data_IF_635132923697
#
_entry.id   IF_635132923697
#
_cell.length_a   1.000
_cell.length_b   1.000
_cell.length_c   1.000
_cell.angle_alpha   90.00
_cell.angle_beta   90.00
_cell.angle_gamma   90.00
#
_symmetry.space_group_name_H-M   'P 1'
#
loop_
_entity.id
_entity.type
_entity.pdbx_description
1 polymer ?
#
# COMPACT_ATOMS: atom_id res chain seq x y z
N UNK A 1 40.12 17.40 -34.84
CA UNK A 1 39.90 15.69 -35.44
C UNK A 1 38.98 15.82 -36.42
N UNK A 2 39.45 15.58 -37.35
CA UNK A 2 38.87 15.22 -38.77
C UNK A 2 38.15 13.91 -38.24
N UNK A 3 36.61 13.83 -39.09
CA UNK A 3 35.98 12.69 -39.26
C UNK A 3 36.63 11.49 -39.75
N UNK A 4 36.44 10.50 -38.83
CA UNK A 4 37.40 8.95 -39.06
C UNK A 4 36.77 8.16 -40.31
N UNK A 5 37.69 7.65 -41.10
CA UNK A 5 37.30 7.33 -42.30
C UNK A 5 37.01 6.17 -42.14
N UNK A 6 35.81 5.40 -42.88
CA UNK A 6 35.17 4.42 -42.93
C UNK A 6 36.11 3.09 -42.62
N UNK A 7 37.28 2.89 -43.63
CA UNK A 7 38.24 2.04 -43.28
C UNK A 7 38.84 1.75 -41.59
N UNK A 8 39.35 3.43 -40.96
CA UNK A 8 39.69 3.32 -39.64
C UNK A 8 38.76 2.79 -38.76
N UNK A 9 37.56 3.17 -38.96
CA UNK A 9 36.33 2.51 -38.07
C UNK A 9 36.16 1.05 -37.90
N UNK A 10 36.05 0.44 -39.48
CA UNK A 10 36.43 -0.69 -39.23
C UNK A 10 37.64 -1.61 -38.48
N UNK A 11 38.52 -0.76 -38.48
CA UNK A 11 40.00 -1.53 -37.63
C UNK A 11 39.81 -1.58 -35.87
N UNK A 12 38.72 -0.78 -35.52
CA UNK A 12 38.62 -1.02 -34.10
C UNK A 12 37.54 -2.26 -33.49
N UNK A 13 38.00 -2.95 -33.71
CA UNK A 13 37.64 -4.07 -32.89
C UNK A 13 37.28 -4.73 -31.53
N UNK A 14 38.48 -3.48 -31.14
CA UNK A 14 38.29 -4.39 -29.48
C UNK A 14 38.12 -2.32 -28.80
N UNK A 15 37.36 -2.88 -27.09
CA UNK A 15 37.24 -1.50 -26.76
C UNK A 15 39.21 -1.23 -26.25
N UNK A 16 40.31 -1.87 -26.30
CA UNK A 16 41.39 -1.64 -26.37
C UNK A 16 42.29 -0.88 -27.53
N UNK A 17 41.42 -1.09 -28.69
CA UNK A 17 41.66 -0.30 -30.10
C UNK A 17 40.93 0.87 -30.09
N UNK A 18 40.39 1.27 -29.60
CA UNK A 18 39.60 2.25 -29.30
C UNK A 18 40.04 3.35 -28.15
N UNK A 19 40.45 2.76 -26.93
CA UNK A 19 41.52 3.45 -26.35
C UNK A 19 42.44 4.03 -26.77
N UNK A 20 43.56 3.40 -27.44
CA UNK A 20 44.79 3.41 -28.45
C UNK A 20 44.31 4.33 -29.20
N UNK A 21 43.26 4.31 -29.42
CA UNK A 21 43.04 5.85 -30.72
C UNK A 21 42.73 7.04 -30.16
N UNK A 22 42.02 7.19 -28.97
CA UNK A 22 42.30 8.52 -28.36
C UNK A 22 43.45 8.94 -27.58
N UNK A 23 44.56 7.71 -27.44
CA UNK A 23 45.80 8.11 -27.24
C UNK A 23 45.53 7.75 -25.85
N UNK A 24 44.78 7.17 -24.89
CA UNK A 24 44.69 6.28 -23.60
C UNK A 24 46.19 5.49 -23.12
N UNK A 25 47.08 6.08 -22.38
CA UNK A 25 48.17 4.90 -22.35
C UNK A 25 48.01 4.44 -20.97
N UNK A 26 48.68 3.31 -20.69
CA UNK A 26 48.64 2.24 -19.89
C UNK A 26 47.94 0.91 -19.88
N UNK A 27 48.19 -0.22 -18.83
CA UNK A 27 47.84 -1.35 -18.93
C UNK A 27 46.07 -1.31 -18.83
N UNK A 28 45.50 -2.05 -19.22
CA UNK A 28 43.87 -2.37 -19.42
C UNK A 28 43.22 -2.92 -17.34
N UNK A 29 44.40 -3.50 -16.56
CA UNK A 29 44.09 -3.18 -15.28
C UNK A 29 44.49 -2.79 -14.49
N UNK A 30 45.73 -1.73 -15.28
CA UNK A 30 45.98 -0.70 -13.92
C UNK A 30 45.36 1.04 -13.62
N UNK A 31 44.54 0.82 -12.42
CA UNK A 31 44.39 1.27 -12.12
C UNK A 31 44.65 2.90 -11.96
N UNK A 32 45.57 2.95 -12.10
CA UNK A 32 47.15 4.18 -12.04
C UNK A 32 47.25 4.59 -13.09
N UNK A 33 46.65 3.92 -14.16
CA UNK A 33 46.84 4.51 -15.20
C UNK A 33 45.24 5.22 -16.27
N UNK A 34 45.38 5.86 -17.12
CA UNK A 34 44.09 6.63 -17.74
C UNK A 34 43.38 5.94 -18.33
N UNK A 35 44.14 4.94 -19.14
CA UNK A 35 43.62 3.20 -19.92
C UNK A 35 42.77 2.43 -18.80
N UNK A 36 43.51 2.17 -17.84
CA UNK A 36 43.17 1.33 -16.58
C UNK A 36 41.73 1.85 -15.77
N UNK A 37 42.14 3.16 -15.70
CA UNK A 37 40.45 3.78 -14.72
C UNK A 37 39.37 3.79 -15.97
N UNK A 38 39.60 4.08 -16.47
CA UNK A 38 38.69 3.73 -18.14
C UNK A 38 37.86 2.92 -18.53
N UNK A 39 38.62 1.77 -18.52
CA UNK A 39 37.90 0.50 -18.78
C UNK A 39 36.94 0.27 -17.19
N UNK A 40 37.63 0.32 -15.96
CA UNK A 40 37.15 0.18 -14.83
C UNK A 40 35.98 1.02 -14.47
N UNK A 41 35.51 2.12 -15.30
CA UNK A 41 34.46 2.42 -15.00
C UNK A 41 33.55 2.49 -16.23
N UNK A 42 33.91 1.37 -17.27
CA UNK A 42 33.06 0.88 -18.15
C UNK A 42 32.92 -0.34 -17.75
N UNK A 43 33.62 -0.77 -16.36
CA UNK A 43 32.64 -2.42 -16.13
C UNK A 43 33.46 -3.50 -17.17
N UNK A 44 34.54 -3.35 -17.60
CA UNK A 44 35.46 -4.09 -17.93
C UNK A 44 36.62 -4.87 -17.10
N UNK A 45 36.23 -5.99 -16.61
CA UNK A 45 37.26 -6.51 -15.67
C UNK A 45 37.70 -8.03 -16.45
N UNK A 46 38.54 -7.52 -17.37
CA UNK A 46 39.17 -8.67 -18.73
C UNK A 46 40.08 -9.35 -17.38
N UNK A 47 39.04 -10.91 -17.12
CA UNK A 47 39.58 -11.85 -17.02
C UNK A 47 39.49 -13.09 -17.24
N UNK A 48 40.71 -13.17 -18.34
CA UNK A 48 40.88 -14.59 -19.12
C UNK A 48 42.59 -14.27 -19.60
N UNK A 49 43.39 -15.39 -19.28
CA UNK A 49 43.58 -16.48 -19.12
C UNK A 49 45.31 -16.39 -18.60
N UNK A 50 45.41 -17.56 -17.22
CA UNK A 50 46.56 -18.09 -17.61
C UNK A 50 46.42 -18.99 -16.78
N UNK A 51 47.02 -20.45 -17.44
CA UNK A 51 46.87 -21.63 -16.52
C UNK A 51 48.29 -21.76 -15.86
N UNK A 52 47.70 -22.23 -14.46
CA UNK A 52 48.85 -22.33 -13.79
C UNK A 52 48.30 -23.49 -13.02
N UNK A 53 48.34 -25.10 -13.30
CA UNK A 53 48.13 -26.17 -11.78
C UNK A 53 48.40 -25.87 -10.79
N UNK A 54 47.69 -25.47 -9.99
CA UNK A 54 47.92 -25.79 -8.42
C UNK A 54 46.44 -26.22 -7.83
N UNK A 55 46.68 -27.21 -7.13
CA UNK A 55 45.48 -28.09 -6.27
C UNK A 55 44.14 -27.33 -5.70
N UNK A 56 42.88 -27.49 -5.87
CA UNK A 56 42.05 -26.97 -5.37
C UNK A 56 41.91 -27.07 -3.67
N UNK A 57 42.14 -26.03 -2.85
CA UNK A 57 40.86 -26.32 -1.26
C UNK A 57 39.98 -25.44 -1.98
N UNK A 58 38.97 -26.61 -1.10
CA UNK A 58 37.64 -26.00 -1.36
C UNK A 58 36.88 -24.42 -1.13
N UNK A 59 37.44 -23.55 -1.99
CA UNK A 59 36.41 -22.32 -1.34
C UNK A 59 35.00 -22.23 -1.55
N UNK A 60 34.37 -22.53 -0.28
CA UNK A 60 32.57 -22.22 -0.05
C UNK A 60 32.66 -20.68 -0.89
N UNK A 61 32.27 -21.17 -1.99
CA UNK A 61 31.11 -20.22 -2.55
C UNK A 61 29.78 -20.62 -1.89
N UNK A 62 29.88 -19.29 -1.07
CA UNK A 62 28.60 -18.87 -0.33
C UNK A 62 27.76 -17.77 -1.65
N UNK A 63 27.15 -18.39 -2.85
CA UNK A 63 26.57 -17.72 -3.50
C UNK A 63 25.43 -17.49 -2.31
N UNK A 64 25.60 -15.80 -2.03
CA UNK A 64 24.28 -15.21 -1.22
C UNK A 64 23.05 -15.25 -2.39
N UNK A 65 22.20 -15.91 -1.43
CA UNK A 65 21.03 -15.71 -2.61
C UNK A 65 21.21 -14.13 -2.62
N UNK A 66 20.76 -13.67 -4.18
CA UNK A 66 20.59 -12.16 -3.96
C UNK A 66 19.13 -12.10 -3.34
N UNK A 67 18.30 -10.87 -3.08
CA UNK A 67 17.06 -10.71 -2.15
C UNK A 67 16.25 -10.53 -2.95
N UNK A 68 15.51 -11.52 -3.51
CA UNK A 68 14.17 -11.47 -4.46
C UNK A 68 12.98 -10.94 -3.88
N UNK A 69 12.21 -10.11 -5.03
CA UNK A 69 10.88 -9.62 -4.62
C UNK A 69 10.23 -10.56 -5.44
N UNK A 70 8.89 -10.75 -4.71
CA UNK A 70 7.81 -11.54 -5.60
C UNK A 70 6.72 -10.71 -6.21
N UNK A 71 6.32 -10.26 -7.32
CA UNK A 71 5.52 -9.46 -7.89
C UNK A 71 4.01 -9.74 -7.06
N UNK A 72 3.41 -10.77 -6.81
CA UNK A 72 2.15 -11.17 -5.94
C UNK A 72 2.30 -10.46 -4.74
N UNK A 73 3.26 -9.80 -4.20
CA UNK A 73 3.13 -8.84 -3.23
C UNK A 73 3.13 -7.46 -3.19
N UNK A 74 3.39 -7.00 -4.94
CA UNK A 74 3.55 -5.71 -5.03
C UNK A 74 2.88 -5.35 -6.27
N UNK A 75 2.54 -5.84 -7.33
CA UNK A 75 1.94 -5.72 -8.64
C UNK A 75 0.74 -5.93 -8.89
N UNK A 76 0.57 -7.37 -8.24
CA UNK A 76 -0.38 -8.02 -9.27
C UNK A 76 -0.79 -9.39 -7.64
N UNK A 77 -1.91 -9.96 -7.73
CA UNK A 77 -2.33 -10.82 -6.41
C UNK A 77 -1.82 -11.98 -7.06
N UNK A 78 -1.94 -12.28 -7.99
CA UNK A 78 -1.99 -13.50 -8.85
C UNK A 78 -0.49 -13.82 -9.83
N UNK A 79 0.24 -13.09 -10.09
CA UNK A 79 1.93 -13.30 -10.60
C UNK A 79 2.73 -13.91 -9.04
N UNK A 80 3.12 -15.13 -9.24
CA UNK A 80 4.25 -15.31 -7.93
C UNK A 80 5.56 -14.96 -8.88
N UNK A 81 5.77 -14.17 -9.87
CA UNK A 81 7.04 -14.49 -10.71
C UNK A 81 8.15 -13.39 -9.60
N UNK A 82 9.24 -13.63 -9.75
CA UNK A 82 10.46 -13.62 -8.24
C UNK A 82 11.38 -12.69 -9.20
N UNK A 83 11.71 -11.29 -9.16
CA UNK A 83 12.41 -10.92 -10.01
C UNK A 83 13.82 -10.18 -8.65
N UNK A 84 14.79 -9.41 -9.26
CA UNK A 84 15.80 -8.65 -8.69
C UNK A 84 15.37 -7.15 -8.03
N UNK A 85 15.93 -6.78 -7.28
CA UNK A 85 16.43 -5.38 -6.35
C UNK A 85 16.56 -4.69 -7.71
N UNK A 86 15.99 -3.11 -7.57
CA UNK A 86 16.71 -2.21 -8.12
C UNK A 86 18.40 -1.75 -7.54
N UNK A 87 19.41 -1.26 -8.70
CA UNK A 87 20.05 -0.52 -7.99
C UNK A 87 19.86 0.96 -7.85
N UNK A 88 21.35 1.16 -6.78
CA UNK A 88 20.73 2.25 -6.41
C UNK A 88 20.98 3.40 -7.45
N UNK A 89 21.95 3.33 -8.65
CA UNK A 89 21.87 3.70 -10.13
C UNK A 89 20.88 3.79 -10.58
N UNK A 90 19.81 3.04 -10.54
CA UNK A 90 18.69 2.92 -11.56
C UNK A 90 17.88 3.91 -10.93
N UNK A 91 17.55 3.66 -9.06
CA UNK A 91 16.87 4.66 -8.40
C UNK A 91 17.15 6.25 -8.75
N UNK A 92 18.60 6.21 -8.52
CA UNK A 92 19.41 7.90 -8.98
C UNK A 92 18.62 8.10 -10.62
N UNK A 93 18.51 7.57 -11.38
CA UNK A 93 18.08 7.73 -12.98
C UNK A 93 16.54 8.14 -12.98
N UNK A 94 15.62 7.00 -12.13
CA UNK A 94 14.60 7.11 -12.18
C UNK A 94 14.00 8.70 -10.87
N UNK A 95 14.32 9.02 -10.42
CA UNK A 95 14.94 10.35 -9.57
C UNK A 95 14.93 11.68 -10.30
N UNK A 96 16.05 11.75 -11.01
CA UNK A 96 16.50 12.15 -12.22
C UNK A 96 15.53 12.52 -12.98
N UNK A 97 14.56 11.28 -13.88
CA UNK A 97 13.40 11.93 -15.01
C UNK A 97 12.47 12.41 -13.98
N UNK A 98 11.89 12.16 -13.00
CA UNK A 98 10.98 13.02 -12.03
C UNK A 98 11.25 14.72 -12.26
N UNK A 99 12.47 14.88 -11.33
CA UNK A 99 13.15 16.32 -11.57
C UNK A 99 12.87 16.84 -12.74
N UNK A 100 13.45 16.25 -13.81
CA UNK A 100 13.03 16.95 -14.76
C UNK A 100 11.37 17.38 -15.39
N UNK A 101 10.68 16.82 -14.63
CA UNK A 101 9.67 17.25 -15.04
C UNK A 101 9.24 17.77 -14.47
N UNK A 102 8.88 18.33 -12.94
CA UNK A 102 8.28 18.73 -11.68
C UNK A 102 9.44 20.01 -11.61
N UNK A 103 10.77 19.23 -11.78
CA UNK A 103 11.95 20.82 -11.08
C UNK A 103 12.55 20.07 -10.38
N UNK A 104 13.78 20.71 -10.55
CA UNK A 104 15.28 20.46 -9.56
C UNK A 104 14.92 20.16 -8.52
N UNK A 105 15.03 19.15 -7.58
CA UNK A 105 15.06 18.91 -6.34
C UNK A 105 13.66 18.38 -5.74
N UNK A 106 12.55 18.56 -7.07
CA UNK A 106 11.51 17.94 -6.63
C UNK A 106 11.17 16.53 -5.98
N UNK A 107 10.30 16.26 -5.31
CA UNK A 107 10.66 14.84 -5.20
C UNK A 107 8.50 14.48 -5.18
N UNK A 108 8.22 13.32 -5.11
CA UNK A 108 7.03 12.68 -5.00
C UNK A 108 6.67 12.99 -3.68
N UNK A 109 5.18 13.34 -3.48
CA UNK A 109 4.89 13.41 -1.96
C UNK A 109 4.96 12.29 -1.15
N UNK A 110 5.50 11.99 -0.06
CA UNK A 110 5.49 10.55 0.51
C UNK A 110 3.91 9.70 0.34
N UNK A 111 2.96 10.25 0.04
CA UNK A 111 1.49 9.06 0.10
C UNK A 111 1.53 9.19 -1.39
N UNK A 112 2.45 9.50 -2.23
CA UNK A 112 2.33 9.19 -3.63
C UNK A 112 3.35 9.08 -4.72
N UNK A 113 4.85 8.75 -3.52
CA UNK A 113 6.05 8.11 -3.95
C UNK A 113 6.01 6.64 -3.90
N UNK A 114 6.49 6.09 -5.55
CA UNK A 114 6.01 4.46 -5.00
C UNK A 114 7.93 4.16 -4.58
N UNK A 115 7.28 2.54 -3.79
CA UNK A 115 8.74 2.54 -3.08
C UNK A 115 9.56 1.32 -4.47
N UNK A 116 10.70 1.24 -3.98
CA UNK A 116 11.96 0.72 -4.65
C UNK A 116 11.22 -0.48 -5.02
N UNK A 117 10.98 -1.47 -4.72
CA UNK A 117 10.12 -2.54 -5.05
C UNK A 117 9.06 -2.65 -5.64
N UNK A 118 8.18 -1.21 -6.14
CA UNK A 118 7.03 -1.13 -6.92
C UNK A 118 7.24 -0.32 -8.19
N UNK A 119 8.55 0.25 -8.43
CA UNK A 119 9.40 0.41 -9.18
C UNK A 119 10.37 -0.62 -9.80
N UNK A 120 11.00 -1.50 -9.13
CA UNK A 120 11.38 -2.64 -9.76
C UNK A 120 10.31 -3.56 -10.51
N UNK A 121 8.96 -4.15 -9.75
CA UNK A 121 7.97 -4.48 -10.32
C UNK A 121 7.62 -4.26 -11.64
N UNK A 122 6.84 -2.92 -12.01
CA UNK A 122 6.81 -2.31 -12.95
C UNK A 122 7.88 -2.31 -14.42
N UNK A 123 9.01 -2.09 -13.89
CA UNK A 123 10.19 -2.21 -14.61
C UNK A 123 10.34 -3.45 -15.46
N UNK A 124 10.11 -4.40 -14.40
CA UNK A 124 10.27 -5.93 -14.80
C UNK A 124 9.32 -6.53 -15.72
N UNK A 125 7.90 -5.91 -15.73
CA UNK A 125 6.78 -6.06 -16.66
C UNK A 125 6.94 -5.35 -17.88
N UNK A 126 7.69 -3.85 -17.96
CA UNK A 126 7.87 -3.14 -19.33
C UNK A 126 9.03 -3.85 -19.80
N UNK A 127 10.01 -4.16 -19.27
CA UNK A 127 11.53 -5.25 -19.70
C UNK A 127 10.80 -6.30 -20.78
N UNK A 128 10.29 -6.82 -20.19
CA UNK A 128 9.64 -8.05 -20.41
C UNK A 128 8.17 -8.37 -21.74
N UNK A 129 8.16 -6.65 -22.19
CA UNK A 129 7.30 -6.36 -22.82
C UNK A 129 5.72 -6.86 -22.68
N UNK A 130 6.03 -7.14 -21.55
CA UNK A 130 4.04 -7.17 -20.90
C UNK A 130 3.42 -5.91 -20.20
N UNK A 131 2.19 -6.09 -20.52
CA UNK A 131 1.60 -4.80 -20.20
C UNK A 131 2.24 -4.18 -18.52
N UNK A 132 2.24 -2.79 -17.78
CA UNK A 132 2.83 -2.65 -16.64
C UNK A 132 1.03 -2.54 -15.84
N UNK A 133 0.76 -3.22 -15.89
CA UNK A 133 -0.84 -3.60 -15.06
C UNK A 133 -0.22 -3.18 -13.58
N UNK A 134 -1.29 -2.40 -12.62
CA UNK A 134 -0.65 -2.63 -10.99
C UNK A 134 -2.20 -2.49 -10.38
N UNK A 135 -2.28 -3.85 -9.63
CA UNK A 135 -3.56 -4.29 -8.88
C UNK A 135 -3.84 -3.19 -7.91
N UNK A 136 -4.34 -2.14 -7.75
CA UNK A 136 -5.02 -1.04 -6.91
C UNK A 136 -5.55 -1.50 -5.64
N UNK A 137 -5.43 -2.90 -5.55
CA UNK A 137 -5.76 -3.38 -3.73
C UNK A 137 -4.35 -3.48 -3.38
N UNK A 138 -3.53 -3.98 -3.60
CA UNK A 138 -2.19 -4.08 -3.22
C UNK A 138 -0.55 -2.94 -3.98
N UNK A 139 -1.15 -2.06 -4.82
CA UNK A 139 -0.65 -1.35 -5.60
C UNK A 139 -1.21 -0.03 -5.03
N UNK A 140 -0.42 0.66 -4.00
CA UNK A 140 -0.94 2.40 -3.37
C UNK A 140 -0.05 3.13 -2.37
N UNK A 141 -0.18 3.51 -1.72
CA UNK A 141 0.22 4.75 -1.34
C UNK A 141 0.96 3.88 -0.30
N UNK A 142 2.40 4.11 0.07
CA UNK A 142 3.10 3.37 1.65
C UNK A 142 3.21 1.93 1.50
N UNK A 143 3.39 1.56 0.09
CA UNK A 143 3.85 0.28 -0.19
C UNK A 143 3.92 -0.83 0.60
N UNK A 144 4.93 -0.86 1.69
CA UNK A 144 6.03 -1.52 2.97
C UNK A 144 5.17 -1.71 3.78
N UNK A 145 3.60 -0.94 3.93
CA UNK A 145 2.36 -0.78 4.99
C UNK A 145 1.55 -1.95 4.21
N UNK A 146 1.50 -1.81 2.82
CA UNK A 146 0.38 -2.92 2.46
C UNK A 146 1.29 -3.89 2.38
N UNK A 147 2.58 -4.66 1.78
CA UNK A 147 3.30 -5.59 2.14
C UNK A 147 3.15 -6.37 3.39
N UNK A 148 2.97 -5.57 4.61
CA UNK A 148 2.97 -5.97 5.69
C UNK A 148 1.60 -6.59 5.79
N UNK A 149 0.25 -5.72 5.47
CA UNK A 149 -0.77 -6.33 5.72
C UNK A 149 -0.85 -7.58 4.78
N UNK A 150 -0.47 -7.59 3.79
CA UNK A 150 -0.84 -8.81 2.69
C UNK A 150 -0.13 -9.54 3.68
N UNK A 151 1.03 -9.69 4.13
CA UNK A 151 2.05 -10.86 5.24
C UNK A 151 0.83 -11.49 6.34
N UNK A 152 0.14 -10.30 6.78
CA UNK A 152 -0.62 -10.54 8.08
C UNK A 152 -2.10 -10.79 7.79
N UNK A 153 -2.31 -10.93 6.57
CA UNK A 153 -3.78 -11.41 5.91
C UNK A 153 -3.83 -12.86 6.50
N UNK A 154 -4.92 -13.31 7.48
CA UNK A 154 -5.15 -14.53 7.68
C UNK A 154 -6.13 -15.10 7.02
N UNK A 155 -5.90 -16.49 6.85
CA UNK A 155 -6.26 -17.91 6.07
C UNK A 155 -7.86 -17.54 6.50
N UNK A 156 -8.84 -17.52 5.58
CA UNK A 156 -10.30 -17.51 5.98
C UNK A 156 -10.49 -18.94 5.15
N UNK A 157 -11.10 -19.90 6.19
CA UNK A 157 -12.09 -20.76 5.98
C UNK A 157 -13.05 -20.77 4.37
N UNK A 158 -12.85 -21.85 3.50
CA UNK A 158 -13.81 -21.47 2.47
C UNK A 158 -14.62 -22.24 2.91
N UNK A 159 -15.95 -22.41 2.12
CA UNK A 159 -17.18 -23.69 1.85
C UNK A 159 -16.70 -24.90 2.04
N UNK A 160 -15.80 -25.19 0.96
CA UNK A 160 -14.90 -26.37 1.03
C UNK A 160 -14.22 -26.85 2.66
N UNK A 161 -14.60 -26.10 3.43
CA UNK A 161 -13.68 -26.67 4.78
C UNK A 161 -11.98 -26.34 4.61
N UNK A 162 -11.36 -25.74 3.23
CA UNK A 162 -10.26 -25.04 2.90
C UNK A 162 -9.98 -23.92 3.86
N UNK A 163 -8.29 -23.86 4.03
CA UNK A 163 -7.87 -22.77 4.27
C UNK A 163 -7.57 -21.64 3.29
N UNK A 164 -8.14 -20.81 2.34
CA UNK A 164 -7.80 -19.81 1.64
C UNK A 164 -7.64 -18.38 2.15
N UNK A 165 -6.43 -17.58 1.43
CA UNK A 165 -5.74 -16.53 1.45
C UNK A 165 -7.33 -15.75 1.08
N UNK A 166 -7.67 -14.97 1.75
CA UNK A 166 -8.32 -13.86 1.33
C UNK A 166 -7.92 -12.93 0.25
N UNK A 167 -8.44 -12.24 -0.82
CA UNK A 167 -7.82 -11.49 -1.66
C UNK A 167 -8.10 -10.22 -0.54
N UNK A 168 -7.12 -9.21 -1.58
CA UNK A 168 -7.29 -7.98 -0.78
C UNK A 168 -8.43 -7.06 -2.16
N UNK A 169 -9.43 -6.13 -1.58
CA UNK A 169 -9.90 -5.76 -1.87
C UNK A 169 -9.31 -3.93 -2.88
N UNK A 170 -9.72 -3.61 -3.57
CA UNK A 170 -9.36 -2.66 -4.47
C UNK A 170 -10.12 -1.05 -4.13
N UNK A 171 -9.74 0.03 -4.38
CA UNK A 171 -9.97 1.32 -4.07
C UNK A 171 -11.66 1.39 -4.05
N UNK A 172 -11.64 1.76 -2.59
CA UNK A 172 -13.11 1.90 -1.68
C UNK A 172 -14.34 2.98 -2.66
N UNK A 173 -13.43 4.30 -3.46
CA UNK A 173 -13.92 5.05 -3.79
C UNK A 173 -13.23 6.05 -5.06
N UNK A 174 -13.27 6.86 -5.70
CA UNK A 174 -12.52 7.58 -6.84
C UNK A 174 -11.39 8.61 -5.50
N UNK A 175 -11.36 8.84 -4.82
CA UNK A 175 -10.26 9.17 -4.03
C UNK A 175 -9.57 8.35 -3.56
N UNK A 176 -9.59 7.26 -2.66
CA UNK A 176 -8.47 5.93 -2.84
C UNK A 176 -8.20 5.59 -4.06
N UNK A 177 -8.84 5.31 -5.24
CA UNK A 177 -8.04 5.51 -6.57
C UNK A 177 -7.23 6.43 -7.29
N UNK A 178 -7.46 7.35 -6.98
CA UNK A 178 -6.74 8.95 -6.92
C UNK A 178 -5.06 8.73 -6.58
N UNK A 179 -5.21 8.19 -5.00
CA UNK A 179 -3.88 7.84 -4.64
C UNK A 179 -3.27 7.02 -5.18
N UNK A 180 -4.18 5.65 -5.42
CA UNK A 180 -3.00 4.26 -6.13
C UNK A 180 -2.79 4.81 -7.62
N UNK A 181 -3.59 5.48 -7.96
CA UNK A 181 -3.15 6.26 -9.10
C UNK A 181 -2.17 7.07 -9.58
N UNK A 182 -2.18 7.43 -8.57
CA UNK A 182 -0.79 8.60 -8.67
C UNK A 182 0.25 7.84 -7.81
N UNK A 183 0.69 7.00 -7.25
CA UNK A 183 1.62 6.11 -6.78
C UNK A 183 1.93 5.54 -8.87
N UNK A 184 1.23 5.05 -8.86
CA UNK A 184 1.44 4.54 -10.48
C UNK A 184 1.83 5.97 -11.86
N UNK A 185 1.33 6.53 -12.22
CA UNK A 185 1.76 7.78 -12.52
C UNK A 185 2.90 8.39 -12.46
N UNK A 186 3.43 8.49 -11.29
CA UNK A 186 4.72 8.77 -10.53
C UNK A 186 6.01 7.97 -10.96
N UNK A 187 5.15 6.39 -10.91
CA UNK A 187 5.95 5.39 -11.25
C UNK A 187 6.49 5.01 -12.84
N UNK A 188 5.49 5.26 -13.63
CA UNK A 188 5.57 5.63 -15.34
C UNK A 188 6.25 6.33 -15.56
N UNK A 189 6.03 7.54 -14.94
CA UNK A 189 7.17 8.91 -14.96
C UNK A 189 8.22 8.68 -14.64
N UNK A 190 8.88 7.76 -13.99
CA UNK A 190 9.82 7.69 -12.74
C UNK A 190 10.73 6.56 -13.93
N UNK A 191 9.81 5.31 -14.52
CA UNK A 191 10.69 4.41 -15.68
C UNK A 191 10.54 4.92 -17.12
N UNK A 192 10.33 6.32 -17.54
CA UNK A 192 10.40 6.50 -18.13
C UNK A 192 9.32 5.66 -19.61
N UNK A 193 8.01 5.03 -18.90
CA UNK A 193 7.39 4.46 -19.46
C UNK A 193 6.12 4.87 -20.60
N UNK A 194 5.84 6.27 -20.28
CA UNK A 194 5.01 7.28 -20.42
C UNK A 194 5.14 8.03 -20.14
N UNK A 195 4.31 9.57 -21.17
CA UNK A 195 4.09 10.86 -20.71
C UNK A 195 3.50 11.23 -19.75
N UNK A 196 3.38 12.27 -18.87
CA UNK A 196 2.16 12.90 -17.90
C UNK A 196 0.91 13.06 -18.55
N UNK A 197 1.26 14.06 -20.44
CA UNK A 197 -0.01 13.82 -20.68
C UNK A 197 -0.95 12.95 -21.09
N UNK A 198 -0.81 11.68 -21.88
CA UNK A 198 -1.81 10.15 -21.81
C UNK A 198 -2.16 9.64 -19.82
N UNK A 199 -0.91 9.95 -19.17
CA UNK A 199 -1.65 9.69 -17.84
C UNK A 199 -2.84 10.17 -17.18
N UNK A 200 -2.82 12.10 -17.88
CA UNK A 200 -3.23 12.61 -16.62
C UNK A 200 -5.10 12.23 -17.87
N UNK A 201 -4.59 12.17 -19.15
CA UNK A 201 -6.35 11.96 -19.82
C UNK A 201 -6.70 10.75 -19.52
N UNK A 202 -5.98 9.53 -19.22
CA UNK A 202 -6.72 8.53 -18.56
C UNK A 202 -7.24 9.13 -17.29
N UNK A 203 -6.66 9.32 -16.10
CA UNK A 203 -6.96 9.38 -15.05
C UNK A 203 -8.43 10.74 -15.65
N UNK A 204 -8.62 11.69 -16.30
CA UNK A 204 -9.59 12.92 -16.54
C UNK A 204 -10.85 11.72 -17.33
N UNK A 205 -10.27 10.77 -18.00
CA UNK A 205 -11.44 9.71 -18.12
C UNK A 205 -12.32 9.28 -16.89
N UNK A 206 -11.76 8.31 -16.33
CA UNK A 206 -12.46 7.42 -14.53
C UNK A 206 -13.09 9.15 -14.26
N UNK A 207 -12.43 10.41 -13.53
CA UNK A 207 -12.75 11.29 -12.95
C UNK A 207 -13.97 11.59 -13.67
N UNK A 208 -14.05 11.91 -15.16
CA UNK A 208 -15.60 12.54 -15.75
C UNK A 208 -16.45 11.50 -15.80
N UNK A 209 -16.24 10.15 -15.99
CA UNK A 209 -17.33 9.02 -16.01
C UNK A 209 -17.94 9.11 -14.24
N UNK A 210 -17.14 8.94 -13.16
CA UNK A 210 -17.60 9.20 -11.86
C UNK A 210 -18.33 10.22 -11.52
N UNK A 211 -18.06 11.60 -11.97
CA UNK A 211 -18.84 12.56 -12.31
C UNK A 211 -20.47 12.54 -12.85
N UNK A 212 -20.30 11.82 -13.59
CA UNK A 212 -21.08 11.72 -14.67
C UNK A 212 -22.65 10.71 -13.74
N UNK A 213 -22.04 9.82 -13.71
CA UNK A 213 -22.96 8.75 -13.17
C UNK A 213 -23.24 8.54 -11.51
N UNK A 214 -22.21 8.87 -10.73
CA UNK A 214 -21.86 9.45 -9.41
C UNK A 214 -21.66 8.16 -8.54
N UNK A 215 -21.42 8.63 -7.16
CA UNK A 215 -20.50 7.12 -6.53
C UNK A 215 -21.01 6.07 -6.36
N UNK A 216 -22.32 5.93 -6.69
CA UNK A 216 -23.27 4.27 -6.65
C UNK A 216 -22.66 3.43 -8.07
N UNK A 217 -22.14 3.75 -8.64
CA UNK A 217 -21.97 2.89 -9.83
C UNK A 217 -20.18 2.89 -9.80
N UNK A 218 -19.34 3.23 -8.55
CA UNK A 218 -17.95 3.21 -8.56
C UNK A 218 -17.51 1.87 -8.37
N UNK A 219 -17.83 0.70 -8.05
CA UNK A 219 -17.88 -0.65 -8.06
C UNK A 219 -17.76 -0.89 -9.73
N UNK A 220 -18.53 -0.86 -10.38
CA UNK A 220 -18.99 -1.43 -11.54
C UNK A 220 -17.68 0.03 -12.15
N UNK A 221 -17.39 1.14 -12.20
CA UNK A 221 -16.68 1.93 -12.97
C UNK A 221 -15.01 1.37 -12.43
N UNK A 222 -14.37 0.86 -11.11
CA UNK A 222 -13.47 0.22 -10.97
C UNK A 222 -13.43 -1.22 -11.64
N UNK A 223 -14.04 -2.20 -11.62
CA UNK A 223 -13.84 -3.10 -12.69
C UNK A 223 -13.81 -3.16 -13.87
N UNK A 224 -14.46 -1.64 -14.27
CA UNK A 224 -14.45 -1.28 -15.81
C UNK A 224 -12.90 -0.89 -16.16
N UNK A 225 -12.36 -0.03 -15.14
CA UNK A 225 -10.75 0.21 -14.75
C UNK A 225 -10.10 -1.23 -15.11
N UNK A 226 -9.98 -1.90 -14.06
CA UNK A 226 -9.37 -2.77 -14.19
C UNK A 226 -9.14 -3.94 -15.73
N UNK A 227 -10.54 -3.64 -16.01
CA UNK A 227 -10.43 -4.24 -17.35
C UNK A 227 -9.62 -3.35 -18.48
N UNK A 228 -9.84 -2.27 -18.39
CA UNK A 228 -9.43 -1.57 -19.52
C UNK A 228 -7.52 -1.58 -19.16
N UNK A 229 -6.96 -1.22 -18.14
CA UNK A 229 -5.58 -1.31 -17.78
C UNK A 229 -5.09 -3.12 -17.66
N UNK A 230 -5.99 -3.63 -17.90
CA UNK A 230 -5.06 -5.08 -17.88
C UNK A 230 -5.63 -5.93 -19.19
N UNK A 231 -6.61 -5.74 -19.25
CA UNK A 231 -7.05 -6.84 -21.19
C UNK A 231 -7.08 -5.48 -22.20
N UNK A 232 -7.63 -4.08 -21.90
CA UNK A 232 -8.14 -3.51 -23.27
C UNK A 232 -6.49 -2.96 -23.58
N UNK A 233 -5.72 -2.42 -22.69
CA UNK A 233 -4.61 -1.59 -22.94
C UNK A 233 -4.09 -2.27 -23.52
N UNK A 234 -3.37 -3.66 -23.34
CA UNK A 234 -2.66 -4.86 -24.31
C UNK A 234 -2.80 -4.73 -25.85
N UNK A 235 -4.26 -4.95 -26.10
CA UNK A 235 -4.75 -5.14 -27.09
C UNK A 235 -4.78 -3.74 -28.28
N UNK A 236 -4.91 -2.51 -27.09
CA UNK A 236 -4.76 -0.81 -27.88
C UNK A 236 -3.76 -1.07 -28.13
N UNK A 237 -2.57 -1.12 -27.35
CA UNK A 237 -0.86 -1.49 -28.09
C UNK A 237 -0.69 -2.27 -29.50
N UNK A 238 -1.56 -3.57 -29.38
CA UNK A 238 -1.01 -4.61 -30.44
C UNK A 238 -1.51 -4.01 -31.64
N UNK A 239 -2.68 -3.26 -31.72
CA UNK A 239 -3.48 -2.95 -32.62
C UNK A 239 -2.69 -1.77 -33.46
N UNK A 240 -1.79 -1.16 -32.42
CA UNK A 240 -1.36 0.57 -32.70
C UNK A 240 0.25 0.07 -33.48
N UNK A 241 0.71 -1.44 -32.80
CA UNK A 241 1.94 -1.69 -32.99
C UNK A 241 1.91 -2.26 -34.82
N UNK A 242 0.55 -3.15 -35.25
CA UNK A 242 0.54 -3.03 -35.99
C UNK A 242 -0.09 -2.49 -37.09
N UNK A 243 -0.77 -1.04 -36.84
CA UNK A 243 -0.65 -0.42 -37.69
C UNK A 243 0.06 0.69 -38.02
N UNK A 244 1.17 0.79 -37.21
CA UNK A 244 2.70 1.47 -37.42
C UNK A 244 3.50 0.55 -38.39
N UNK A 245 3.29 -0.62 -37.97
CA UNK A 245 4.25 -1.60 -38.64
C UNK A 245 3.68 -1.11 -40.48
N UNK A 246 2.67 -1.35 -40.22
CA UNK A 246 1.77 -0.99 -41.99
C UNK A 246 2.17 0.40 -42.61
N UNK A 247 2.02 1.42 -41.59
CA UNK A 247 2.57 2.44 -42.27
C UNK A 247 3.46 2.28 -42.56
N UNK A 248 4.75 2.25 -41.78
CA UNK A 248 6.23 2.36 -42.34
C UNK A 248 6.19 1.72 -43.73
N UNK A 249 5.34 0.01 -43.64
CA UNK A 249 6.09 -0.54 -44.79
C UNK A 249 5.66 0.28 -46.07
N UNK A 250 4.49 1.08 -46.02
CA UNK A 250 3.98 1.84 -46.94
C UNK A 250 4.56 3.23 -47.24
N UNK A 251 5.86 3.66 -46.33
CA UNK A 251 6.00 4.87 -45.93
C UNK A 251 5.88 5.99 -45.22
N UNK A 252 4.93 5.96 -44.82
CA UNK A 252 4.04 6.53 -43.46
C UNK A 252 4.49 6.67 -42.38
N UNK A 253 4.07 7.13 -41.61
CA UNK A 253 4.64 7.62 -40.20
C UNK A 253 2.80 7.42 -39.35
N UNK A 254 3.78 7.21 -38.03
CA UNK A 254 2.24 7.48 -36.97
C UNK A 254 3.01 7.60 -35.25
N UNK A 255 2.17 8.32 -34.77
CA UNK A 255 2.70 8.77 -33.45
C UNK A 255 3.10 7.72 -32.66
N UNK A 256 2.69 6.45 -32.81
CA UNK A 256 3.22 5.29 -32.29
C UNK A 256 4.51 5.09 -31.92
N UNK A 257 5.00 5.09 -30.80
CA UNK A 257 7.01 4.67 -30.46
C UNK A 257 7.14 3.61 -30.34
N UNK A 258 8.08 2.66 -30.46
CA UNK A 258 8.27 1.04 -30.26
C UNK A 258 8.87 1.57 -28.92
N UNK A 259 10.15 2.33 -28.57
CA UNK A 259 10.85 2.65 -27.18
C UNK A 259 9.61 2.85 -25.80
N UNK A 260 8.90 3.69 -26.37
CA UNK A 260 7.48 3.83 -25.20
C UNK A 260 6.12 3.69 -25.78
N UNK A 261 5.53 2.42 -25.90
CA UNK A 261 4.26 1.93 -26.58
C UNK A 261 3.39 2.70 -25.89
N UNK A 262 3.49 2.94 -24.27
CA UNK A 262 2.61 3.08 -24.03
C UNK A 262 1.78 4.63 -23.62
N UNK A 263 2.53 5.41 -24.15
CA UNK A 263 2.06 6.90 -24.72
C UNK A 263 0.49 6.72 -25.27
N UNK A 264 1.11 6.13 -26.76
CA UNK A 264 0.12 6.76 -27.32
C UNK A 264 -1.40 5.68 -27.45
N UNK A 265 -0.88 4.03 -26.51
CA UNK A 265 -2.01 2.99 -26.03
C UNK A 265 -2.61 3.69 -25.06
N UNK A 266 -2.28 4.19 -23.96
CA UNK A 266 -2.78 5.78 -23.00
C UNK A 266 -4.34 6.37 -23.65
N UNK A 267 -3.21 6.93 -24.62
CA UNK A 267 -4.40 8.06 -24.70
C UNK A 267 -4.87 7.65 -25.96
N UNK A 268 -5.14 6.32 -26.63
CA UNK A 268 -6.09 5.66 -27.41
C UNK A 268 -7.39 5.33 -26.64
N UNK A 269 -7.00 4.32 -25.51
CA UNK A 269 -7.69 4.16 -24.31
C UNK A 269 -8.52 4.39 -23.71
N UNK A 270 -7.97 5.55 -23.41
CA UNK A 270 -8.90 6.88 -22.37
C UNK A 270 -9.68 7.48 -23.38
N UNK A 271 -9.65 7.38 -24.79
CA UNK A 271 -10.91 7.67 -25.64
C UNK A 271 -11.63 6.70 -26.56
N UNK A 272 -11.13 5.28 -26.04
CA UNK A 272 -12.02 4.02 -26.25
C UNK A 272 -13.85 3.94 -25.85
N UNK A 273 -14.42 5.17 -27.09
CA UNK A 273 -15.98 4.89 -26.43
C UNK A 273 -16.75 3.47 -26.60
N UNK A 274 -16.12 2.60 -27.56
CA UNK A 274 -17.00 1.71 -27.75
C UNK A 274 -17.00 0.41 -26.73
N UNK A 275 -15.36 0.53 -26.24
CA UNK A 275 -15.47 0.05 -25.03
C UNK A 275 -16.03 0.43 -23.28
N UNK A 276 -15.79 1.47 -23.21
CA UNK A 276 -16.51 2.18 -22.42
C UNK A 276 -17.95 2.18 -22.36
N UNK A 277 -18.49 1.75 -23.09
CA UNK A 277 -19.96 2.11 -23.76
C UNK A 277 -20.11 1.16 -22.75
N UNK A 278 -19.54 -0.30 -23.99
CA UNK A 278 -20.10 -1.61 -23.00
C UNK A 278 -19.72 -2.22 -21.93
N UNK A 279 -18.68 -1.58 -21.10
CA UNK A 279 -18.33 -2.69 -19.68
C UNK A 279 -18.84 -1.03 -18.81
N UNK A 280 -19.11 0.12 -18.88
CA UNK A 280 -19.59 1.08 -17.84
C UNK A 280 -21.06 2.01 -18.74
N UNK A 281 -20.45 2.33 -19.37
CA UNK A 281 -21.79 3.73 -19.66
C UNK A 281 -23.19 2.85 -19.57
N UNK A 282 -23.45 1.80 -20.66
CA UNK A 282 -24.50 1.00 -20.41
C UNK A 282 -25.21 0.31 -19.25
N UNK A 283 -24.36 -0.60 -18.12
CA UNK A 283 -24.50 -1.13 -17.13
C UNK A 283 -25.08 0.27 -16.07
N UNK A 284 -24.38 1.14 -16.31
CA UNK A 284 -24.14 2.29 -15.06
C UNK A 284 -25.59 3.12 -15.65
N UNK A 285 -26.07 3.50 -16.61
CA UNK A 285 -27.62 3.77 -17.06
C UNK A 285 -28.91 2.82 -16.38
N UNK A 286 -28.12 1.58 -16.64
CA UNK A 286 -29.37 0.15 -15.83
C UNK A 286 -29.20 0.43 -14.61
N UNK A 287 -27.96 0.84 -14.08
CA UNK A 287 -28.10 0.75 -12.42
C UNK A 287 -28.88 2.49 -11.79
N UNK A 288 -28.20 3.27 -12.83
CA UNK A 288 -29.01 4.55 -12.52
C UNK A 288 -30.91 4.72 -12.80
N UNK A 289 -31.42 3.54 -13.70
CA UNK A 289 -32.77 2.86 -14.14
C UNK A 289 -33.46 2.48 -12.87
N UNK A 290 -32.66 1.53 -12.41
CA UNK A 290 -33.44 0.57 -11.34
C UNK A 290 -32.17 0.32 -10.00
N UNK A 291 -32.67 0.05 -9.18
CA UNK A 291 -31.70 -0.05 -7.66
C UNK A 291 -31.29 -1.68 -7.78
N UNK A 292 -32.28 -2.47 -8.36
CA UNK A 292 -32.36 -3.79 -7.99
C UNK A 292 -30.98 -4.35 -8.98
N UNK A 293 -30.48 -3.59 -10.31
CA UNK A 293 -29.68 -4.08 -11.09
C UNK A 293 -28.44 -4.12 -10.64
N UNK A 294 -27.78 -2.91 -9.61
CA UNK A 294 -26.40 -3.13 -9.13
C UNK A 294 -26.21 -4.42 -9.06
N UNK A 295 -26.53 -5.65 -8.18
CA UNK A 295 -25.56 -6.72 -7.92
C UNK A 295 -25.64 -7.78 -9.11
N UNK A 296 -26.31 -6.83 -9.89
CA UNK A 296 -26.75 -7.75 -11.48
C UNK A 296 -25.40 -7.34 -12.45
N UNK A 297 -24.94 -6.40 -12.22
CA UNK A 297 -24.12 -5.41 -13.59
C UNK A 297 -22.92 -5.74 -12.58
N UNK A 298 -22.76 -6.28 -11.32
CA UNK A 298 -21.00 -6.10 -10.66
C UNK A 298 -20.91 -7.72 -11.23
N UNK A 299 -19.31 -7.70 -11.64
CA UNK A 299 -18.72 -9.09 -11.30
C UNK A 299 -18.15 -9.32 -10.11
N UNK A 300 -17.22 -10.15 -9.85
CA UNK A 300 -16.65 -10.70 -8.86
C UNK A 300 -14.92 -10.53 -9.46
N UNK A 301 -14.57 -9.91 -9.99
CA UNK A 301 -13.15 -9.99 -10.83
C UNK A 301 -12.22 -8.62 -10.09
N UNK A 302 -13.26 -7.49 -9.73
CA UNK A 302 -12.35 -6.70 -9.33
C UNK A 302 -13.24 -5.82 -7.35
N UNK A 303 -13.45 -6.75 -7.25
CA UNK A 303 -14.44 -6.44 -5.91
C UNK A 303 -13.44 -5.51 -5.06
N UNK A 304 -14.38 -4.10 -4.70
CA UNK A 304 -14.06 -2.83 -3.59
C UNK A 304 -13.47 -3.21 -2.40
N UNK A 305 -13.19 -2.17 -1.84
CA UNK A 305 -12.79 -2.37 -0.05
C UNK A 305 -14.19 -1.72 0.22
N UNK A 306 -14.80 -2.21 1.54
CA UNK A 306 -16.59 -1.74 2.16
C UNK A 306 -16.14 0.15 2.85
N UNK A 307 -16.19 0.86 2.04
CA UNK A 307 -15.80 1.90 2.39
C UNK A 307 -16.62 2.22 4.19
N UNK A 308 -15.62 2.27 4.97
CA UNK A 308 -16.13 2.72 6.29
C UNK A 308 -16.55 4.36 6.00
N UNK A 309 -17.54 4.74 5.78
CA UNK A 309 -18.14 6.20 5.67
C UNK A 309 -17.00 6.71 7.31
N UNK A 310 -16.63 7.87 6.35
CA UNK A 310 -15.68 8.65 7.37
C UNK A 310 -16.82 9.66 7.51
N UNK A 311 -17.94 9.40 8.54
CA UNK A 311 -18.87 10.49 8.82
C UNK A 311 -18.04 10.49 10.34
N UNK A 312 -17.22 11.47 10.53
CA UNK A 312 -17.47 12.20 11.56
C UNK A 312 -18.84 11.44 12.37
N UNK A 313 -18.66 10.67 13.59
CA UNK A 313 -19.91 10.64 14.44
C UNK A 313 -20.47 9.32 14.09
N UNK A 314 -20.28 8.23 15.20
CA UNK A 314 -21.03 7.12 15.85
C UNK A 314 -21.03 5.66 14.94
N UNK A 315 -20.79 4.87 15.27
CA UNK A 315 -20.25 3.50 14.90
C UNK A 315 -22.09 3.11 14.92
N UNK A 316 -22.39 2.40 13.73
CA UNK A 316 -22.70 1.21 13.46
C UNK A 316 -22.55 0.99 12.38
N UNK A 317 -21.50 -0.34 12.42
CA UNK A 317 -21.55 -1.88 11.39
C UNK A 317 -22.61 -2.36 11.80
N UNK A 318 -23.87 -2.97 11.36
CA UNK A 318 -24.58 -3.72 10.85
C UNK A 318 -24.22 -4.20 9.93
N UNK A 319 -23.69 -5.66 10.10
CA UNK A 319 -23.66 -6.91 9.27
C UNK A 319 -24.64 -8.17 9.92
N UNK A 320 -25.51 -7.99 8.84
CA UNK A 320 -26.81 -9.26 8.83
C UNK A 320 -25.81 -9.90 7.80
N UNK A 321 -25.45 -11.17 8.07
CA UNK A 321 -25.45 -12.53 7.35
C UNK A 321 -25.84 -13.56 8.80
N UNK A 322 -27.21 -14.26 7.63
CA UNK A 322 -27.76 -15.17 8.57
C UNK A 322 -26.91 -16.56 8.92
N UNK A 323 -26.69 -16.99 10.28
CA UNK A 323 -26.37 -18.13 10.58
C UNK A 323 -26.76 -18.41 11.99
N UNK A 324 -28.24 -19.59 12.12
CA UNK A 324 -28.40 -19.72 12.94
C UNK A 324 -27.44 -19.65 14.87
N UNK A 325 -28.28 -19.64 15.76
CA UNK A 325 -27.62 -20.31 16.98
C UNK A 325 -27.01 -19.50 17.80
N UNK A 326 -27.16 -18.66 19.38
CA UNK A 326 -26.49 -18.23 19.99
C UNK A 326 -26.55 -16.70 20.22
N UNK A 327 -27.09 -16.19 21.55
CA UNK A 327 -27.02 -14.76 21.00
C UNK A 327 -25.72 -14.65 22.62
N UNK A 328 -24.79 -14.01 22.40
CA UNK A 328 -23.50 -12.99 22.74
C UNK A 328 -23.94 -11.77 22.44
N UNK A 329 -24.83 -11.20 23.29
CA UNK A 329 -24.42 -8.84 22.39
C UNK A 329 -22.88 -8.81 23.34
N UNK A 330 -22.25 -8.17 22.24
CA UNK A 330 -21.06 -7.54 22.36
C UNK A 330 -21.40 -6.23 23.47
N UNK A 331 -20.47 -6.90 24.54
CA UNK A 331 -20.66 -5.78 25.64
C UNK A 331 -20.20 -4.37 25.72
N UNK A 332 -20.94 -3.03 25.89
CA UNK A 332 -20.06 -2.10 25.39
C UNK A 332 -18.95 -1.21 26.13
N UNK A 333 -18.13 -1.05 25.63
CA UNK A 333 -16.61 -0.94 26.45
C UNK A 333 -16.68 0.67 26.15
N UNK A 334 -16.51 1.63 27.34
CA UNK A 334 -16.67 2.64 27.51
C UNK A 334 -15.21 2.85 26.55
N UNK A 335 -15.20 3.68 25.64
CA UNK A 335 -13.74 4.53 25.27
C UNK A 335 -13.39 5.66 25.88
N UNK A 336 -14.09 5.92 26.50
CA UNK A 336 -13.86 7.32 26.61
C UNK A 336 -13.41 7.78 28.31
N UNK A 337 -12.66 6.66 28.98
CA UNK A 337 -12.38 6.24 30.25
C UNK A 337 -10.82 5.75 30.72
N UNK A 338 -10.31 6.52 30.85
CA UNK A 338 -8.66 5.96 30.74
C UNK A 338 -8.66 6.47 31.93
N UNK A 339 -8.89 5.48 33.41
CA UNK A 339 -8.44 5.73 34.69
C UNK A 339 -9.34 4.54 35.48
N UNK A 340 -8.99 4.21 36.36
CA UNK A 340 -9.02 3.67 37.83
C UNK A 340 -10.18 4.81 38.65
N UNK A 341 -11.54 3.94 38.20
CA UNK A 341 -12.74 4.74 38.82
C UNK A 341 -13.31 3.53 40.05
N UNK A 342 -13.81 4.59 41.58
CA UNK A 342 -13.56 3.31 42.20
C UNK A 342 -14.87 4.26 43.09
N UNK A 343 -15.95 3.78 43.17
CA UNK A 343 -16.92 4.43 44.16
C UNK A 343 -17.01 3.19 45.05
N UNK A 344 -17.36 4.08 46.55
CA UNK A 344 -17.48 3.20 47.63
C UNK A 344 -18.25 3.40 48.17
N UNK A 345 -19.67 3.16 48.35
CA UNK A 345 -20.45 3.26 49.15
C UNK A 345 -21.06 2.26 50.21
N UNK A 346 -20.88 2.11 51.37
CA UNK A 346 -21.07 1.80 52.57
C UNK A 346 -20.22 0.58 53.09
N UNK A 347 -18.57 1.08 52.76
CA UNK A 347 -17.60 0.51 53.07
C UNK A 347 -17.72 -1.24 51.74
N UNK A 348 -17.88 -0.77 50.73
CA UNK A 348 -18.18 -1.85 49.54
C UNK A 348 -18.18 -1.05 48.07
N UNK A 349 -17.76 -1.86 47.17
CA UNK A 349 -17.67 -1.16 46.18
C UNK A 349 -18.39 -1.44 45.49
N UNK A 350 -19.58 -0.21 45.18
CA UNK A 350 -20.43 -0.42 43.78
C UNK A 350 -20.02 -0.95 42.48
N UNK A 351 -19.15 0.10 42.29
CA UNK A 351 -18.55 -0.38 40.45
C UNK A 351 -16.72 -1.22 40.70
N UNK A 352 -16.87 -1.63 39.32
CA UNK A 352 -15.39 -2.42 39.65
C UNK A 352 -14.28 -1.37 38.89
N UNK A 353 -13.28 -1.44 38.58
CA UNK A 353 -11.97 -1.13 37.78
C UNK A 353 -12.07 0.00 36.67
N UNK A 354 -12.96 -0.64 36.05
CA UNK A 354 -13.24 -0.30 34.56
C UNK A 354 -14.43 0.82 34.79
N UNK A 355 -15.52 0.82 36.05
CA UNK A 355 -16.64 1.62 36.04
C UNK A 355 -17.92 1.07 35.29
N UNK A 356 -18.07 -0.40 35.59
CA UNK A 356 -19.38 -0.98 35.53
C UNK A 356 -19.91 -1.43 37.22
N UNK A 357 -21.24 -1.57 37.34
CA UNK A 357 -21.68 -2.16 38.67
C UNK A 357 -21.60 -3.35 38.49
N UNK A 358 -21.60 -3.78 39.69
CA UNK A 358 -21.00 -5.50 40.48
C UNK A 358 -22.56 -5.94 40.30
N UNK A 359 -22.66 -6.81 39.83
CA UNK A 359 -23.88 -8.04 39.72
C UNK A 359 -24.35 -8.13 41.66
N UNK A 360 -25.29 -7.82 42.20
CA UNK A 360 -26.21 -7.72 43.34
C UNK A 360 -26.15 -9.53 43.79
N UNK A 361 -26.91 -10.18 42.61
CA UNK A 361 -27.06 -11.74 43.04
C UNK A 361 -25.60 -12.34 43.31
N UNK A 362 -24.84 -12.21 42.00
CA UNK A 362 -23.18 -12.45 42.14
C UNK A 362 -22.59 -12.66 43.54
N UNK A 363 -22.98 -11.30 44.85
CA UNK A 363 -22.48 -11.16 45.87
C UNK A 363 -23.07 -12.19 46.31
N UNK A 364 -24.55 -12.60 46.71
CA UNK A 364 -25.14 -13.23 47.21
C UNK A 364 -24.80 -14.45 47.02
N UNK A 365 -24.28 -15.07 46.23
CA UNK A 365 -24.38 -16.52 45.49
C UNK A 365 -25.61 -16.87 44.99
N UNK A 366 -26.31 -16.64 44.07
CA UNK A 366 -27.59 -16.19 43.52
C UNK A 366 -27.37 -16.15 42.00
N UNK A 367 -26.47 -15.98 41.70
CA UNK A 367 -26.30 -15.81 40.34
C UNK A 367 -24.74 -16.44 39.59
N UNK A 368 -24.60 -17.49 39.04
CA UNK A 368 -23.02 -18.31 38.61
C UNK A 368 -22.83 -18.03 37.69
N UNK A 369 -23.65 -17.74 36.81
CA UNK A 369 -23.40 -17.56 35.23
C UNK A 369 -22.73 -16.43 34.81
N UNK A 370 -21.13 -17.19 34.94
CA UNK A 370 -20.13 -16.22 34.21
C UNK A 370 -19.67 -16.36 33.06
N UNK A 371 -19.34 -15.11 31.94
CA UNK A 371 -18.91 -15.00 30.93
C UNK A 371 -17.88 -14.40 30.66
N UNK A 372 -16.77 -14.81 29.74
CA UNK A 372 -15.88 -13.99 29.63
C UNK A 372 -15.13 -13.96 30.62
N UNK A 373 -14.94 -14.70 31.44
CA UNK A 373 -13.98 -14.27 33.17
C UNK A 373 -14.79 -14.00 33.89
N UNK A 374 -15.09 -12.26 33.77
CA UNK A 374 -15.40 -11.65 34.79
C UNK A 374 -17.12 -10.85 34.51
N UNK A 375 -17.84 -11.60 33.93
CA UNK A 375 -19.39 -10.66 33.47
C UNK A 375 -20.50 -11.30 33.73
N UNK A 376 -21.46 -10.85 34.01
CA UNK A 376 -22.48 -11.80 34.55
C UNK A 376 -23.51 -12.01 32.61
N UNK A 377 -23.73 -13.27 33.16
CA UNK A 377 -24.35 -14.22 31.65
C UNK A 377 -26.06 -13.30 31.69
N UNK A 378 -26.27 -13.20 33.04
CA UNK A 378 -28.03 -12.77 33.15
C UNK A 378 -28.03 -11.32 32.68
N UNK A 379 -27.38 -10.35 33.25
CA UNK A 379 -27.20 -9.15 32.73
C UNK A 379 -26.12 -8.76 32.23
N UNK A 380 -25.63 -7.90 31.10
CA UNK A 380 -24.43 -8.01 30.28
C UNK A 380 -24.01 -6.32 30.57
N UNK A 381 -24.80 -5.63 31.45
CA UNK A 381 -23.53 -4.36 32.30
C UNK A 381 -23.46 -4.88 33.71
N UNK A 382 -23.59 -6.13 33.89
CA UNK A 382 -22.70 -6.44 35.36
C UNK A 382 -21.61 -6.88 35.34
N UNK A 383 -20.88 -7.09 36.15
CA UNK A 383 -19.74 -7.65 36.33
C UNK A 383 -19.95 -8.51 37.43
N UNK A 384 -19.27 -9.81 37.44
CA UNK A 384 -19.16 -10.88 38.29
C UNK A 384 -17.52 -10.68 39.38
N UNK A 385 -17.81 -9.34 39.97
CA UNK A 385 -16.38 -9.41 41.35
C UNK A 385 -16.75 -9.08 42.56
N UNK A 386 -16.49 -9.18 42.72
CA UNK A 386 -16.31 -9.10 44.61
C UNK A 386 -16.21 -7.57 45.12
N UNK A 387 -17.55 -7.63 45.81
CA UNK A 387 -18.35 -6.52 46.25
C UNK A 387 -17.23 -5.97 47.49
N UNK A 388 -16.14 -6.76 47.75
CA UNK A 388 -14.68 -6.59 49.05
C UNK A 388 -13.87 -6.26 48.67
N UNK A 389 -12.86 -7.31 47.81
CA UNK A 389 -12.14 -7.01 46.96
C UNK A 389 -11.81 -6.72 45.60
N UNK A 390 -12.53 -7.09 44.76
CA UNK A 390 -12.91 -6.88 43.13
C UNK A 390 -12.14 -8.18 42.50
N UNK A 391 -11.88 -9.60 43.43
CA UNK A 391 -11.94 -10.92 42.71
C UNK A 391 -12.79 -11.63 42.13
N UNK A 392 -12.13 -12.11 41.56
CA UNK A 392 -13.07 -13.53 40.69
C UNK A 392 -13.96 -14.39 41.90
N UNK A 393 -14.72 -13.52 42.69
CA UNK A 393 -15.50 -14.76 43.41
C UNK A 393 -16.96 -13.41 44.13
N UNK A 394 -17.75 -13.97 44.39
CA UNK A 394 -19.00 -13.28 44.99
C UNK A 394 -18.40 -12.81 46.76
N UNK A 395 -19.15 -12.07 47.24
CA UNK A 395 -18.90 -11.44 48.54
C UNK A 395 -19.34 -12.32 49.71
N UNK A 396 -20.35 -13.22 49.48
CA UNK A 396 -20.33 -14.36 50.44
C UNK A 396 -19.22 -15.89 50.50
N UNK A 397 -18.26 -15.20 49.50
CA UNK A 397 -17.42 -16.26 49.32
C UNK A 397 -16.04 -15.27 49.68
N UNK A 398 -15.71 -14.44 49.94
CA UNK A 398 -14.49 -13.47 50.28
C UNK A 398 -13.39 -13.49 51.05
N UNK A 399 -12.52 -13.99 51.24
CA UNK A 399 -11.50 -14.40 52.55
C UNK A 399 -10.94 -13.61 53.11
N UNK A 400 -12.08 -12.57 52.83
CA UNK A 400 -10.95 -10.60 53.32
C UNK A 400 -12.45 -10.82 54.13
N UNK A 401 -12.37 -10.44 55.93
CA UNK A 401 -13.20 -9.98 56.56
C UNK A 401 -13.68 -8.20 56.18
N UNK A 402 -13.00 -7.27 55.52
CA UNK A 402 -12.99 -6.39 55.76
C UNK A 402 -12.33 -5.44 54.21
N UNK A 403 -12.50 -4.34 53.65
CA UNK A 403 -12.15 -4.69 52.62
C UNK A 403 -10.41 -4.33 52.52
N UNK A 404 -9.69 -4.26 51.67
CA UNK A 404 -8.34 -4.41 51.60
C UNK A 404 -8.02 -2.93 51.54
N UNK A 405 -7.43 -2.44 53.01
CA UNK A 405 -6.91 -1.24 52.91
C UNK A 405 -6.03 -1.18 51.72
N UNK A 406 -6.35 0.11 50.81
CA UNK A 406 -5.13 -0.28 49.40
C UNK A 406 -4.82 1.10 49.48
N UNK A 407 -3.56 2.07 49.42
CA UNK A 407 -2.95 3.16 50.20
C UNK A 407 -3.24 4.15 49.28
N UNK A 408 -4.29 4.26 48.46
CA UNK A 408 -4.33 5.78 47.41
C UNK A 408 -5.87 6.15 47.74
N UNK A 409 -6.66 5.17 48.55
CA UNK A 409 -7.80 5.33 49.13
C UNK A 409 -8.15 6.48 50.39
N UNK A 410 -6.90 7.21 50.16
CA UNK A 410 -6.71 8.22 51.33
C UNK A 410 -6.72 9.61 51.30
N UNK A 411 -7.02 10.19 50.04
CA UNK A 411 -6.70 11.72 49.76
C UNK A 411 -8.62 12.23 49.54
N UNK A 412 -9.08 12.55 50.67
CA UNK A 412 -9.93 12.80 50.65
C UNK A 412 -9.70 15.20 50.49
N UNK A 413 -10.66 15.51 49.37
CA UNK A 413 -10.13 16.47 48.73
C UNK A 413 -10.72 17.95 49.88
N UNK A 414 -8.90 18.76 49.33
CA UNK A 414 -9.18 20.30 49.40
C UNK A 414 -9.64 21.14 48.54
N UNK A 415 -10.76 21.60 48.73
CA UNK A 415 -11.71 22.42 48.14
C UNK A 415 -10.85 23.63 46.87
N UNK A 416 -11.02 23.55 46.11
CA UNK A 416 -9.96 24.64 45.41
C UNK A 416 -10.95 25.81 45.47
N UNK A 417 -10.68 27.13 46.86
CA UNK A 417 -11.33 28.30 47.01
C UNK A 417 -10.69 29.52 45.71
N UNK A 418 -11.44 29.99 44.90
CA UNK A 418 -10.86 31.03 43.60
C UNK A 418 -10.59 32.32 45.30
N UNK A 419 -9.63 32.76 45.18
CA UNK A 419 -8.98 33.88 46.00
C UNK A 419 -8.16 34.69 44.83
N UNK A 420 -9.05 35.80 44.59
CA UNK A 420 -8.20 37.07 43.98
C UNK A 420 -7.24 37.69 45.31
N UNK A 421 -6.40 38.49 44.12
CA UNK A 421 -4.98 38.88 44.53
C UNK A 421 -3.74 38.66 43.84
N UNK A 422 -3.20 39.30 42.93
CA UNK A 422 -3.22 40.58 42.93
C UNK A 422 -1.25 41.33 42.38
N UNK A 423 -1.24 41.37 41.67
CA UNK A 423 0.53 42.45 41.29
C UNK A 423 1.81 42.04 41.09
N UNK A 424 2.13 41.62 40.33
CA UNK A 424 3.58 41.51 40.52
C UNK A 424 3.98 42.06 38.76
N UNK A 425 4.63 42.83 38.58
CA UNK A 425 5.87 43.42 37.33
C UNK A 425 6.83 42.30 36.83
N UNK A 426 6.73 42.15 35.44
CA UNK A 426 8.61 42.40 34.72
C UNK A 426 8.24 41.56 33.47
N UNK A 427 8.33 43.34 32.46
CA UNK A 427 8.66 42.71 30.97
C UNK A 427 10.50 42.98 31.21
N UNK A 428 10.69 42.28 30.44
CA UNK A 428 12.16 42.35 29.66
C UNK A 428 11.95 41.35 28.41
N UNK A 429 12.99 41.78 27.27
CA UNK A 429 12.15 40.97 25.52
C UNK A 429 13.52 40.05 24.98
N UNK A 430 13.10 39.43 23.96
CA UNK A 430 13.59 38.55 23.21
C UNK A 430 14.52 39.33 22.47
N UNK A 431 15.43 38.47 22.65
CA UNK A 431 16.92 38.58 21.88
C UNK A 431 17.03 37.59 20.44
N UNK A 432 16.97 37.63 19.44
CA UNK A 432 17.49 36.96 18.67
C UNK A 432 18.66 36.91 18.66
N UNK A 433 19.58 35.78 18.20
CA UNK A 433 20.82 35.40 17.33
C UNK A 433 21.07 35.39 16.31
N UNK A 434 21.76 35.80 15.42
CA UNK A 434 22.42 35.78 14.31
C UNK A 434 22.89 34.19 13.81
#
# INVERSE_FOLDING_TARGET
MGDPSESELASIATLGDAANRVGLSGTDDDLQTRRGSFFTQLGVNSATNVSTTASPSPKATSSAASRKIKLNQVVSQVDETEIEPLSEADLLIMFARYEALFGKGQRPPNNREPTSEQLAALRSLIASNQVPYADFAIFSSYGTRIQKKLRFQGLALSRSGELVQTEMYGPSSLSSWKVSYGVYLNAMIMLDAADLGPLLQYRARIERMHERYGERTWALLYQADVRARLEELPRVRLELKLAHNAAISAAGTTPYDDARPWNEALRVLADRDKFWTEEFMEPAILIAADKTTVRMAIDNDAVIDRATPVSAAEGQRQNQLSGDEGMFKARPRNINRTGRYHEIAEGKYVLNRTGYKLCGAFQEGKCTETVQGTWCGKTPDLAHQCARCLGAHGMWKCPHADMPRVGWAEKKGKGKDKGDKGKGKGKRPRSIPY
#
